data_IF_780009312790
#
_entry.id   IF_780009312790
#
_cell.length_a   1.000
_cell.length_b   1.000
_cell.length_c   1.000
_cell.angle_alpha   90.00
_cell.angle_beta   90.00
_cell.angle_gamma   90.00
#
_symmetry.space_group_name_H-M   'P 1'
#
loop_
_entity.id
_entity.type
_entity.pdbx_description
1 polymer ?
#
# COMPACT_ATOMS: atom_id res chain seq x y z
N UNK A 1 2.53 23.57 42.85
CA UNK A 1 1.62 23.31 41.93
C UNK A 1 2.05 23.95 40.20
N UNK A 2 3.09 22.93 39.56
CA UNK A 2 3.36 23.26 38.35
C UNK A 2 2.09 23.82 37.28
N UNK A 3 2.33 24.89 36.66
CA UNK A 3 1.23 25.68 35.81
C UNK A 3 1.65 24.89 34.29
N UNK A 4 0.43 24.19 34.51
CA UNK A 4 0.46 23.27 33.44
C UNK A 4 -0.42 23.73 32.17
N UNK A 5 1.09 24.76 31.21
CA UNK A 5 0.67 25.72 30.50
C UNK A 5 2.01 25.73 29.52
N UNK A 6 2.10 24.20 28.47
CA UNK A 6 2.54 24.23 27.86
C UNK A 6 1.28 24.55 26.42
N UNK A 7 1.16 25.93 26.10
CA UNK A 7 0.76 26.71 24.78
C UNK A 7 2.00 26.12 24.40
N UNK A 8 2.10 25.38 24.10
CA UNK A 8 2.96 24.78 22.31
C UNK A 8 2.62 25.32 20.87
N UNK A 9 3.49 26.45 20.98
CA UNK A 9 3.39 27.34 19.85
C UNK A 9 2.44 27.24 18.92
N UNK A 10 1.71 27.68 17.72
CA UNK A 10 0.79 27.28 16.49
C UNK A 10 1.96 26.41 15.78
N UNK A 11 3.11 27.41 15.82
CA UNK A 11 4.43 26.91 14.99
C UNK A 11 4.42 25.12 14.94
N UNK A 12 4.73 25.12 16.48
CA UNK A 12 5.27 23.86 17.27
C UNK A 12 4.09 22.82 16.48
N UNK A 13 2.62 22.93 16.96
CA UNK A 13 1.47 22.41 16.77
C UNK A 13 0.96 21.75 14.97
N UNK A 14 1.85 23.14 14.28
CA UNK A 14 1.60 22.71 12.84
C UNK A 14 3.03 21.84 12.60
N UNK A 15 4.18 21.81 12.73
CA UNK A 15 4.92 21.34 12.51
C UNK A 15 5.28 19.57 13.28
N UNK A 16 4.90 19.45 14.66
CA UNK A 16 4.29 18.50 14.91
C UNK A 16 3.25 17.77 14.41
N UNK A 17 2.03 18.11 13.68
CA UNK A 17 1.10 17.81 12.88
C UNK A 17 1.36 17.42 11.31
N UNK A 18 2.48 18.14 10.84
CA UNK A 18 3.06 17.61 9.79
C UNK A 18 4.28 16.12 9.59
N UNK A 19 4.35 16.20 10.79
CA UNK A 19 5.16 15.02 10.83
C UNK A 19 4.75 13.90 11.45
N UNK A 20 3.60 13.80 12.18
CA UNK A 20 2.83 13.22 12.32
C UNK A 20 2.14 11.96 11.28
N UNK A 21 1.97 13.52 10.19
CA UNK A 21 1.04 12.74 8.67
C UNK A 21 2.06 12.45 8.08
N UNK A 22 3.14 12.93 8.24
CA UNK A 22 4.43 12.14 7.80
C UNK A 22 4.39 10.76 7.75
N UNK A 23 4.67 10.67 8.91
CA UNK A 23 4.79 9.04 9.87
C UNK A 23 3.82 8.10 8.98
N UNK A 24 2.49 8.79 9.46
CA UNK A 24 1.26 8.07 8.59
C UNK A 24 1.03 7.61 7.56
N UNK A 25 1.59 8.15 6.71
CA UNK A 25 2.06 7.60 4.93
C UNK A 25 3.04 6.61 4.48
N UNK A 26 4.40 6.83 5.53
CA UNK A 26 4.97 5.82 5.70
C UNK A 26 4.65 4.47 6.16
N UNK A 27 3.90 4.72 6.98
CA UNK A 27 3.34 3.76 8.08
C UNK A 27 2.36 2.95 6.83
N UNK A 28 1.34 3.23 6.81
CA UNK A 28 0.22 3.04 5.82
C UNK A 28 1.11 2.78 4.26
N UNK A 29 2.19 3.35 3.73
CA UNK A 29 3.07 2.56 2.87
C UNK A 29 3.86 1.21 3.06
N UNK A 30 4.07 1.39 4.24
CA UNK A 30 5.05 0.06 4.66
C UNK A 30 3.97 -1.22 5.26
N UNK A 31 2.99 -1.03 5.98
CA UNK A 31 1.39 -1.90 5.71
C UNK A 31 0.83 -2.06 4.67
N UNK A 32 0.67 -1.48 3.65
CA UNK A 32 0.29 -2.09 2.46
C UNK A 32 1.35 -2.56 1.66
N UNK A 33 2.75 -2.40 1.93
CA UNK A 33 3.78 -3.11 1.14
C UNK A 33 3.68 -4.77 1.79
N UNK A 34 3.26 -5.08 2.94
CA UNK A 34 3.25 -6.39 3.55
C UNK A 34 1.83 -6.96 3.12
N UNK A 35 0.78 -6.49 2.98
CA UNK A 35 -0.68 -7.01 2.77
C UNK A 35 -0.96 -7.36 1.16
N UNK A 36 0.29 -6.56 0.19
CA UNK A 36 0.15 -6.55 -1.31
C UNK A 36 1.52 -7.76 -1.73
N UNK A 37 2.34 -7.60 -0.96
CA UNK A 37 3.62 -8.19 -1.27
C UNK A 37 4.48 -9.22 -0.59
N UNK A 38 3.63 -10.49 -0.63
CA UNK A 38 3.99 -11.47 0.80
C UNK A 38 5.84 -11.71 0.14
N UNK A 39 6.71 -11.42 -0.47
CA UNK A 39 7.80 -11.66 -0.35
C UNK A 39 8.47 -10.00 -0.66
N UNK A 40 9.50 -10.31 0.15
CA UNK A 40 10.58 -8.58 -0.01
C UNK A 40 11.05 -8.36 -1.65
N UNK A 41 10.50 -9.51 -2.13
CA UNK A 41 11.69 -9.04 -3.64
C UNK A 41 10.41 -8.74 -4.15
N UNK A 42 8.96 -8.82 -4.37
CA UNK A 42 7.75 -8.74 -4.65
C UNK A 42 7.64 -7.10 -4.44
N UNK A 43 7.89 -6.76 -3.08
CA UNK A 43 7.83 -5.33 -2.56
C UNK A 43 9.26 -4.28 -3.38
N UNK A 44 9.71 -4.60 -3.79
CA UNK A 44 10.70 -3.83 -4.47
C UNK A 44 10.26 -3.29 -6.28
N UNK A 45 8.96 -4.30 -6.59
CA UNK A 45 8.92 -3.89 -8.08
C UNK A 45 7.83 -2.79 -7.77
N UNK A 46 8.04 -1.56 -9.22
CA UNK A 46 6.87 -1.07 -8.72
C UNK A 46 5.39 -1.45 -8.67
N UNK A 47 4.71 -0.70 -8.32
CA UNK A 47 2.99 -1.18 -8.19
C UNK A 47 2.68 -1.28 -9.73
N UNK A 48 2.86 -0.48 -10.24
CA UNK A 48 2.45 -0.60 -12.08
C UNK A 48 2.76 -1.89 -12.66
N UNK A 49 4.10 -2.20 -12.83
CA UNK A 49 4.83 -3.49 -13.59
C UNK A 49 4.35 -4.41 -12.49
N UNK A 50 3.87 -4.71 -11.47
CA UNK A 50 3.42 -6.52 -11.11
C UNK A 50 1.41 -6.19 -11.04
N UNK A 51 1.12 -5.25 -11.30
CA UNK A 51 -0.58 -5.16 -11.65
C UNK A 51 -0.36 -5.11 -13.05
N UNK A 52 0.13 -4.72 -13.79
CA UNK A 52 0.55 -5.17 -14.99
C UNK A 52 0.80 -7.20 -15.19
N UNK A 53 1.49 -7.65 -14.39
CA UNK A 53 2.21 -8.73 -14.28
C UNK A 53 0.85 -9.48 -14.11
N UNK A 54 0.42 -9.40 -12.65
CA UNK A 54 -0.77 -9.90 -11.88
C UNK A 54 -1.56 -10.02 -13.19
N UNK A 55 -2.50 -9.18 -13.52
CA UNK A 55 -3.73 -8.52 -14.59
C UNK A 55 -3.59 -9.35 -15.63
N UNK A 56 -2.07 -9.42 -16.73
CA UNK A 56 -1.96 -10.47 -17.68
C UNK A 56 -2.08 -12.11 -16.99
N UNK A 57 -1.70 -12.26 -16.03
CA UNK A 57 -1.62 -14.05 -15.55
C UNK A 57 -3.23 -14.34 -15.28
N UNK A 58 -4.21 -13.55 -14.24
CA UNK A 58 -5.36 -13.82 -14.50
C UNK A 58 -6.33 -13.63 -15.26
N UNK A 59 -5.82 -12.93 -16.24
CA UNK A 59 -6.40 -12.68 -17.88
C UNK A 59 -6.34 -13.90 -18.54
N UNK A 60 -5.14 -14.66 -18.80
CA UNK A 60 -4.61 -15.81 -19.36
C UNK A 60 -5.11 -16.77 -18.49
N UNK A 61 -5.58 -16.95 -16.85
CA UNK A 61 -6.09 -18.13 -16.30
C UNK A 61 -7.57 -17.97 -16.75
N UNK A 62 -8.25 -17.01 -16.94
CA UNK A 62 -9.33 -16.69 -17.10
C UNK A 62 -9.93 -17.74 -18.76
N UNK A 63 -9.09 -16.94 -19.76
CA UNK A 63 -8.80 -17.43 -21.17
C UNK A 63 -8.57 -18.90 -20.83
N UNK A 64 -8.08 -19.66 -20.33
CA UNK A 64 -7.81 -21.19 -20.11
C UNK A 64 -9.07 -22.07 -20.09
N UNK A 65 -9.77 -21.01 -18.41
CA UNK A 65 -11.00 -21.94 -18.04
C UNK A 65 -12.27 -21.59 -18.70
N UNK A 66 -12.02 -20.35 -19.80
CA UNK A 66 -13.70 -20.32 -20.87
C UNK A 66 -12.82 -21.29 -21.93
N UNK A 67 -12.06 -21.41 -22.84
CA UNK A 67 -11.71 -22.74 -24.00
C UNK A 67 -11.73 -24.14 -23.19
N UNK A 68 -11.37 -24.26 -21.92
CA UNK A 68 -12.17 -25.49 -20.96
C UNK A 68 -13.30 -25.34 -21.13
N UNK A 69 -14.05 -24.93 -21.09
CA UNK A 69 -15.78 -24.70 -20.98
C UNK A 69 -16.17 -25.17 -22.03
N UNK A 70 -15.72 -24.26 -23.16
CA UNK A 70 -15.82 -25.00 -24.50
C UNK A 70 -15.68 -25.88 -25.50
N UNK A 71 -14.33 -26.32 -24.97
CA UNK A 71 -13.70 -28.21 -25.18
C UNK A 71 -14.75 -29.10 -24.80
N UNK A 72 -15.19 -28.46 -23.26
CA UNK A 72 -15.88 -29.57 -22.74
C UNK A 72 -17.62 -30.31 -23.11
N UNK A 73 -18.24 -29.61 -24.15
CA UNK A 73 -19.37 -29.31 -24.55
C UNK A 73 -19.20 -29.78 -26.03
#
# INVERSE_FOLDING_TARGET
MQSKNENTSPISNIIATSLYAARGVINISNASKHLFFPTTEESNLSFTNRAQHEFKQKTLTVAEDLTTILFLK
#
